data_IF_572085862857
#
_entry.id   IF_572085862857
#
_cell.length_a   1.000
_cell.length_b   1.000
_cell.length_c   1.000
_cell.angle_alpha   90.00
_cell.angle_beta   90.00
_cell.angle_gamma   90.00
#
_symmetry.space_group_name_H-M   'P 1'
#
loop_
_entity.id
_entity.type
_entity.pdbx_description
1 polymer ?
#
# COMPACT_ATOMS: atom_id res chain seq x y z
N UNK A 1 1.47 -22.00 41.51
CA UNK A 1 1.47 -21.24 40.74
C UNK A 1 0.99 -19.65 40.58
N UNK A 2 1.78 -18.54 40.92
CA UNK A 2 1.02 -17.07 40.99
C UNK A 2 0.37 -16.98 39.50
N UNK A 3 -0.81 -16.33 40.51
CA UNK A 3 -1.87 -15.86 39.18
C UNK A 3 -1.37 -14.72 38.40
N UNK A 4 -1.18 -14.88 37.14
CA UNK A 4 -0.63 -14.29 36.16
C UNK A 4 -1.63 -12.80 35.77
N UNK A 5 -2.37 -12.81 36.53
CA UNK A 5 -3.51 -11.56 35.95
C UNK A 5 -3.35 -10.64 37.24
N UNK A 6 -2.82 -9.31 36.43
CA UNK A 6 -2.99 -7.98 36.54
C UNK A 6 -4.07 -7.11 36.51
N UNK A 7 -4.99 -6.80 37.05
CA UNK A 7 -6.16 -5.87 36.82
C UNK A 7 -6.13 -4.63 35.99
N UNK A 8 -6.49 -4.27 35.02
CA UNK A 8 -6.51 -3.32 34.08
C UNK A 8 -7.37 -2.01 35.21
N UNK A 9 -6.43 -0.93 35.20
CA UNK A 9 -6.87 -0.04 35.63
C UNK A 9 -7.92 0.90 35.54
N UNK A 10 -8.14 0.79 34.05
CA UNK A 10 -9.31 1.44 33.90
C UNK A 10 -10.73 0.73 34.43
N UNK A 11 -11.66 1.50 34.50
CA UNK A 11 -12.94 1.48 35.40
C UNK A 11 -13.76 0.64 34.71
N UNK A 12 -14.83 -0.46 34.90
CA UNK A 12 -15.22 -1.60 34.04
C UNK A 12 -14.49 -2.74 33.39
N UNK A 13 -13.07 -2.35 33.14
CA UNK A 13 -12.11 -3.37 32.27
C UNK A 13 -11.62 -4.67 33.06
N UNK A 14 -12.10 -5.73 31.99
CA UNK A 14 -12.19 -7.27 32.95
C UNK A 14 -10.84 -7.62 32.23
N UNK A 15 -9.89 -6.62 31.55
CA UNK A 15 -8.47 -7.19 30.75
C UNK A 15 -7.51 -7.30 31.97
N UNK A 16 -6.41 -7.99 31.51
CA UNK A 16 -4.93 -7.72 31.87
C UNK A 16 -3.80 -7.18 31.75
N UNK A 17 -3.53 -6.74 32.61
CA UNK A 17 -2.45 -5.45 32.36
C UNK A 17 -1.29 -6.09 33.06
N UNK A 18 -1.03 -7.71 33.20
CA UNK A 18 0.03 -8.92 33.54
C UNK A 18 1.02 -7.97 31.76
N UNK A 19 2.19 -8.27 32.01
CA UNK A 19 3.34 -7.78 30.93
C UNK A 19 3.52 -9.19 30.00
N UNK A 20 2.84 -10.60 30.51
CA UNK A 20 3.37 -11.63 29.88
C UNK A 20 1.74 -11.83 29.02
N UNK A 21 0.83 -10.34 29.06
CA UNK A 21 -0.65 -10.82 28.38
C UNK A 21 -0.53 -9.38 27.50
N UNK A 22 0.71 -9.10 27.47
CA UNK A 22 1.06 -7.69 26.54
C UNK A 22 0.36 -5.92 27.23
N UNK A 23 0.47 -6.17 28.37
CA UNK A 23 -0.01 -5.01 29.49
C UNK A 23 1.15 -4.18 29.44
N UNK A 24 0.91 -3.10 29.90
CA UNK A 24 2.18 -1.91 30.23
C UNK A 24 1.83 -0.88 31.16
N UNK A 25 2.21 -0.16 31.80
CA UNK A 25 2.26 0.78 32.70
C UNK A 25 1.32 -0.08 33.89
N UNK A 26 -0.15 0.04 34.12
CA UNK A 26 -1.47 -0.09 35.01
C UNK A 26 -2.28 -1.00 33.97
N UNK A 27 -2.13 -1.11 32.12
CA UNK A 27 -3.47 -0.92 31.63
C UNK A 27 -3.18 -2.29 31.23
N UNK A 28 -4.16 -2.66 30.74
CA UNK A 28 -4.40 -4.43 29.29
C UNK A 28 -3.64 -3.98 27.87
N UNK A 29 -3.15 -4.87 27.26
CA UNK A 29 -2.63 -4.23 26.21
C UNK A 29 -3.61 -3.23 25.40
N UNK A 30 -5.20 -3.36 25.00
CA UNK A 30 -5.87 -2.65 24.63
C UNK A 30 -5.96 -1.10 24.90
N UNK A 31 -5.67 -0.99 26.08
CA UNK A 31 -6.02 0.42 26.80
C UNK A 31 -4.36 1.06 26.85
N UNK A 32 -3.70 0.24 27.13
CA UNK A 32 -2.23 1.19 26.33
C UNK A 32 -1.83 1.50 25.41
N UNK A 33 -2.60 0.22 24.08
CA UNK A 33 -2.24 0.81 22.83
C UNK A 33 -3.28 2.31 22.47
N UNK A 34 -4.60 2.22 22.97
CA UNK A 34 -5.63 3.38 22.92
C UNK A 34 -4.84 4.67 23.21
N UNK A 35 -3.97 4.66 24.87
CA UNK A 35 -3.47 5.80 25.25
C UNK A 35 -2.21 6.22 24.23
N UNK A 36 -1.13 5.05 24.00
CA UNK A 36 -0.46 5.36 23.18
C UNK A 36 -0.75 6.24 22.17
N UNK A 37 -2.00 5.75 21.55
CA UNK A 37 -2.68 6.59 19.58
C UNK A 37 -3.12 7.86 20.47
N UNK A 38 -3.91 8.02 21.01
CA UNK A 38 -4.80 8.88 21.28
C UNK A 38 -4.31 9.99 22.73
N UNK A 39 -3.95 10.02 23.40
CA UNK A 39 -3.37 10.30 24.56
C UNK A 39 -4.20 9.57 25.50
N UNK A 40 -5.47 8.80 25.38
CA UNK A 40 -6.78 8.60 26.60
C UNK A 40 -6.68 7.25 26.13
N UNK A 41 -7.08 6.20 26.92
CA UNK A 41 -7.47 4.86 27.34
C UNK A 41 -9.23 4.89 27.02
N UNK A 42 -10.00 5.81 26.98
CA UNK A 42 -11.28 6.02 26.75
C UNK A 42 -11.70 6.07 25.27
N UNK A 43 -10.59 6.86 25.01
CA UNK A 43 -11.19 7.47 23.66
C UNK A 43 -11.26 6.33 22.64
N UNK A 44 -12.10 5.92 22.01
CA UNK A 44 -12.71 4.85 20.72
C UNK A 44 -12.84 5.67 19.72
N UNK A 45 -12.31 5.66 18.36
CA UNK A 45 -12.54 6.31 17.73
C UNK A 45 -12.99 4.86 16.24
N UNK A 46 -14.10 4.10 16.66
CA UNK A 46 -14.63 2.86 15.85
C UNK A 46 -15.57 3.73 14.94
N UNK A 47 -15.80 3.82 14.07
CA UNK A 47 -16.95 4.57 12.66
C UNK A 47 -17.88 2.89 13.51
N UNK A 48 -19.25 3.44 13.12
CA UNK A 48 -20.60 3.08 13.82
C UNK A 48 -20.36 2.04 12.42
N UNK A 49 -21.67 0.59 12.40
CA UNK A 49 -21.49 0.44 11.42
C UNK A 49 -22.47 0.84 10.21
N UNK A 50 -22.19 0.61 9.00
CA UNK A 50 -23.30 1.30 8.04
C UNK A 50 -22.50 2.71 8.02
N UNK A 51 -21.89 3.05 8.48
CA UNK A 51 -21.84 4.83 8.15
C UNK A 51 -20.72 4.89 7.11
N UNK A 52 -19.96 4.23 7.34
CA UNK A 52 -18.89 3.94 6.01
C UNK A 52 -19.31 3.78 4.37
N UNK A 53 -20.29 2.87 4.96
CA UNK A 53 -21.19 2.32 3.22
C UNK A 53 -22.29 3.52 2.74
N UNK A 54 -22.95 3.90 3.76
CA UNK A 54 -23.99 4.97 3.46
C UNK A 54 -22.80 6.51 3.20
N UNK A 55 -22.29 6.50 3.25
CA UNK A 55 -21.17 7.71 2.85
C UNK A 55 -20.59 7.20 1.57
N UNK A 56 -20.26 6.06 1.54
CA UNK A 56 -19.93 5.98 -0.28
C UNK A 56 -21.02 5.64 -0.82
N UNK A 57 -22.23 5.20 -0.63
CA UNK A 57 -23.04 5.41 -1.65
C UNK A 57 -23.62 7.11 -2.04
N UNK A 58 -23.52 7.89 -1.17
CA UNK A 58 -23.72 9.04 -1.53
C UNK A 58 -22.56 9.80 -2.33
N UNK A 59 -20.62 9.20 -1.92
CA UNK A 59 -19.51 9.57 -2.99
C UNK A 59 -20.03 8.97 -3.93
N UNK A 60 -20.57 8.17 -4.69
CA UNK A 60 -21.09 7.42 -5.90
C UNK A 60 -21.60 8.75 -6.80
N UNK A 61 -22.77 8.97 -5.96
CA UNK A 61 -23.93 10.40 -6.35
C UNK A 61 -23.02 11.49 -7.48
N UNK A 62 -21.73 11.88 -6.61
CA UNK A 62 -21.08 13.69 -6.98
C UNK A 62 -20.55 13.21 -8.53
N UNK A 63 -20.65 14.34 -9.08
CA UNK A 63 -20.28 14.04 -10.86
C UNK A 63 -19.21 14.91 -11.04
N UNK A 64 -18.25 14.27 -10.87
CA UNK A 64 -16.48 15.67 -10.06
C UNK A 64 -15.98 15.21 -11.16
N UNK A 65 -14.43 15.81 -11.28
CA UNK A 65 -13.14 15.16 -11.90
C UNK A 65 -12.02 15.35 -10.91
N UNK A 66 -12.58 15.65 -9.69
CA UNK A 66 -11.70 15.34 -8.47
C UNK A 66 -11.38 14.51 -7.87
N UNK A 67 -10.38 13.97 -6.96
CA UNK A 67 -10.44 12.98 -6.29
C UNK A 67 -11.48 12.77 -5.27
N UNK A 68 -12.41 12.19 -4.83
CA UNK A 68 -12.88 11.91 -3.80
C UNK A 68 -12.17 10.81 -2.97
N UNK A 69 -11.46 11.40 -1.45
CA UNK A 69 -11.06 10.75 -0.68
C UNK A 69 -12.07 9.99 0.19
N UNK A 70 -11.38 8.93 0.55
CA UNK A 70 -11.98 8.20 1.48
C UNK A 70 -12.02 8.35 2.83
N UNK A 71 -12.81 8.60 3.81
CA UNK A 71 -12.36 9.63 4.70
C UNK A 71 -12.23 8.51 6.10
N UNK A 72 -12.20 7.15 6.14
CA UNK A 72 -12.27 6.48 6.81
C UNK A 72 -10.83 5.48 6.87
N UNK A 73 -10.49 4.59 8.14
CA UNK A 73 -9.36 3.84 8.36
C UNK A 73 -9.62 2.61 6.74
N UNK A 74 -9.03 2.10 6.69
CA UNK A 74 -7.76 1.02 5.49
C UNK A 74 -6.37 0.51 5.97
N UNK A 75 -6.52 -0.41 5.22
CA UNK A 75 -5.46 -1.49 4.62
C UNK A 75 -4.04 -0.12 4.91
N UNK A 76 -2.76 -0.82 5.36
CA UNK A 76 -1.58 0.12 5.03
C UNK A 76 -1.35 0.44 3.22
N UNK A 77 -1.87 -0.13 2.49
CA UNK A 77 -2.02 -0.02 1.49
C UNK A 77 -2.69 0.95 0.79
N UNK A 78 -3.54 2.00 1.55
CA UNK A 78 -4.22 2.99 1.45
C UNK A 78 -5.19 2.33 0.45
N UNK A 79 -5.76 1.36 0.09
CA UNK A 79 -7.33 1.40 0.00
C UNK A 79 -8.42 2.04 0.58
N UNK A 80 -9.57 2.04 0.26
CA UNK A 80 -10.78 2.48 1.43
C UNK A 80 -11.69 0.93 1.62
N UNK A 81 -11.70 0.78 2.79
CA UNK A 81 -12.68 -0.34 3.32
C UNK A 81 -13.98 -0.40 3.93
N UNK A 82 -14.77 -1.52 3.79
CA UNK A 82 -16.15 -0.85 4.57
C UNK A 82 -17.12 -2.36 4.37
N UNK A 83 -17.74 -2.12 5.68
CA UNK A 83 -18.61 -3.41 5.43
C UNK A 83 -19.82 -3.14 5.45
N UNK A 84 -20.51 -4.23 4.47
CA UNK A 84 -21.87 -4.48 4.29
C UNK A 84 -22.23 -5.91 4.27
N UNK A 85 -23.56 -6.28 5.33
CA UNK A 85 -24.37 -7.77 5.41
C UNK A 85 -23.14 -8.23 6.66
N UNK A 86 -22.47 -7.64 6.80
CA UNK A 86 -21.36 -8.45 8.00
C UNK A 86 -20.14 -8.81 7.13
N UNK A 87 -19.91 -8.46 5.51
CA UNK A 87 -18.87 -8.72 5.16
C UNK A 87 -17.89 -7.53 4.74
N UNK A 88 -16.73 -7.54 4.90
CA UNK A 88 -15.69 -6.57 4.02
C UNK A 88 -15.61 -6.52 3.26
N UNK A 89 -15.60 -5.32 2.03
CA UNK A 89 -15.65 -4.65 1.08
C UNK A 89 -14.58 -3.90 1.04
N UNK A 90 -13.72 -3.73 -0.59
CA UNK A 90 -12.90 -2.86 -0.90
C UNK A 90 -13.67 -1.58 -1.47
N UNK A 91 -13.84 -0.54 -0.75
CA UNK A 91 -14.64 0.51 -1.50
C UNK A 91 -14.37 0.92 -3.20
N UNK A 92 -12.74 0.83 -3.67
CA UNK A 92 -13.03 1.09 -5.32
C UNK A 92 -13.92 0.20 -6.32
N UNK A 93 -13.72 -1.22 -5.50
CA UNK A 93 -14.01 -2.16 -6.13
C UNK A 93 -15.97 -2.25 -6.56
N UNK A 94 -15.92 -1.91 -5.12
CA UNK A 94 -17.46 -1.29 -4.83
C UNK A 94 -18.18 -0.49 -6.17
N UNK A 95 -17.34 0.80 -6.15
CA UNK A 95 -17.86 1.88 -7.19
C UNK A 95 -17.85 1.40 -7.94
N UNK A 96 -16.19 0.45 -8.51
CA UNK A 96 -16.69 0.12 -10.00
C UNK A 96 -17.88 -1.01 -10.55
N UNK A 97 -18.21 -1.98 -9.42
CA UNK A 97 -19.03 -2.37 -9.55
C UNK A 97 -20.90 -2.07 -9.73
N UNK A 98 -20.56 -1.12 -8.88
CA UNK A 98 -21.91 -0.05 -8.75
C UNK A 98 -21.84 0.54 -10.63
N UNK A 99 -20.76 1.14 -10.82
CA UNK A 99 -20.86 2.33 -12.26
C UNK A 99 -20.50 1.81 -13.70
N UNK A 100 -20.17 0.61 -13.41
CA UNK A 100 -19.80 -0.50 -14.66
C UNK A 100 -20.26 -1.63 -14.68
N UNK A 101 -20.88 -1.82 -13.88
CA UNK A 101 -21.57 -3.36 -13.74
C UNK A 101 -20.10 -4.44 -12.77
N UNK A 102 -20.55 -5.67 -13.12
CA UNK A 102 -19.62 -6.82 -13.41
C UNK A 102 -18.47 -7.27 -13.75
N UNK A 103 -17.13 -7.34 -13.43
CA UNK A 103 -15.98 -7.42 -14.16
C UNK A 103 -16.37 -7.80 -15.66
N UNK A 104 -15.48 -7.82 -16.25
CA UNK A 104 -15.68 -8.66 -17.84
C UNK A 104 -14.80 -9.80 -17.33
N UNK A 105 -14.05 -10.35 -16.30
CA UNK A 105 -13.66 -11.73 -15.74
C UNK A 105 -12.70 -10.91 -14.20
N UNK A 106 -14.12 -12.11 -13.21
CA UNK A 106 -13.57 -12.51 -11.95
C UNK A 106 -11.93 -13.03 -11.66
N UNK A 107 -11.52 -13.14 -12.81
CA UNK A 107 -9.84 -13.46 -12.23
C UNK A 107 -8.65 -12.51 -13.15
N UNK A 108 -9.42 -12.20 -14.66
CA UNK A 108 -8.36 -11.18 -15.20
C UNK A 108 -8.72 -9.66 -15.14
N UNK A 109 -9.39 -8.73 -14.05
CA UNK A 109 -10.02 -7.98 -14.12
C UNK A 109 -10.18 -7.52 -12.91
N UNK A 110 -9.84 -6.35 -12.69
CA UNK A 110 -9.48 -5.92 -11.03
C UNK A 110 -9.78 -4.11 -11.18
N UNK A 111 -10.03 -3.54 -9.94
CA UNK A 111 -10.68 -2.16 -9.88
C UNK A 111 -9.56 -1.22 -9.93
N UNK A 112 -9.29 -0.79 -11.49
CA UNK A 112 -7.58 0.29 -10.83
C UNK A 112 -7.99 1.57 -10.77
N UNK A 113 -7.34 2.41 -10.44
CA UNK A 113 -7.44 3.27 -10.43
C UNK A 113 -6.15 4.36 -11.28
N UNK A 114 -7.22 5.15 -12.09
CA UNK A 114 -6.22 5.85 -13.26
C UNK A 114 -6.12 7.15 -12.44
N UNK A 115 -6.35 7.72 -11.40
CA UNK A 115 -5.37 9.02 -11.07
C UNK A 115 -4.50 8.60 -9.85
N UNK A 116 -3.92 7.22 -9.81
CA UNK A 116 -3.16 6.83 -8.77
C UNK A 116 -2.98 7.18 -7.23
N UNK A 117 -4.46 7.50 -6.74
CA UNK A 117 -4.65 7.67 -5.79
C UNK A 117 -5.50 6.32 -5.27
N UNK A 118 -5.01 5.31 -4.37
CA UNK A 118 -5.61 4.37 -3.96
C UNK A 118 -6.42 4.68 -3.14
N UNK A 119 -6.78 5.84 -2.34
CA UNK A 119 -8.21 6.47 -1.49
C UNK A 119 -8.95 7.33 -1.93
N UNK A 120 -9.06 7.21 -3.35
CA UNK A 120 -9.59 7.33 -4.06
C UNK A 120 -10.97 6.59 -4.49
N UNK A 121 -12.66 7.07 -4.38
CA UNK A 121 -13.78 6.35 -4.49
C UNK A 121 -14.39 7.30 -5.66
N UNK A 122 -13.87 8.25 -6.20
CA UNK A 122 -14.59 8.62 -7.58
C UNK A 122 -14.88 8.07 -8.33
N UNK A 123 -16.34 7.42 -9.03
CA UNK A 123 -16.61 6.85 -10.49
C UNK A 123 -16.20 6.82 -11.50
N UNK A 124 -15.57 8.24 -11.63
CA UNK A 124 -14.75 8.88 -12.86
C UNK A 124 -13.59 8.34 -12.60
N UNK A 125 -12.90 8.49 -11.86
CA UNK A 125 -11.53 7.30 -11.58
C UNK A 125 -11.14 6.00 -11.51
N UNK A 126 -12.22 5.21 -11.01
CA UNK A 126 -11.99 4.08 -11.60
C UNK A 126 -12.74 3.11 -12.52
N UNK A 127 -11.89 2.05 -12.91
CA UNK A 127 -12.50 1.55 -14.10
C UNK A 127 -11.87 -0.18 -14.02
N UNK A 128 -12.51 -1.02 -14.76
CA UNK A 128 -11.77 -2.36 -14.83
C UNK A 128 -10.35 -2.14 -15.35
N UNK A 129 -10.28 -3.10 -15.71
CA UNK A 129 -8.44 -3.16 -15.85
C UNK A 129 -7.75 -4.58 -15.83
N UNK A 130 -6.89 -4.94 -16.46
CA UNK A 130 -6.08 -5.97 -16.13
C UNK A 130 -5.15 -5.83 -15.87
N UNK A 131 -4.44 -6.79 -14.69
CA UNK A 131 -3.41 -6.59 -14.27
C UNK A 131 -2.17 -5.54 -15.19
N UNK A 132 -2.18 -6.31 -16.67
CA UNK A 132 -1.26 -6.04 -17.13
C UNK A 132 -1.36 -4.04 -17.72
N UNK A 133 -2.71 -3.75 -17.73
CA UNK A 133 -3.33 -2.06 -17.75
C UNK A 133 -2.81 -1.55 -16.26
N UNK A 134 -3.42 -2.20 -15.08
CA UNK A 134 -3.24 -1.62 -14.27
C UNK A 134 -1.13 -1.08 -13.91
N UNK A 135 -0.45 -1.89 -14.01
CA UNK A 135 0.73 -2.40 -13.60
C UNK A 135 1.02 -0.68 -14.99
N UNK A 136 0.75 -0.99 -16.13
CA UNK A 136 1.29 0.26 -16.98
C UNK A 136 0.82 1.54 -16.42
N UNK A 137 -0.33 1.51 -15.71
CA UNK A 137 -1.06 2.74 -14.91
C UNK A 137 0.40 3.47 -13.78
N UNK A 138 1.05 2.65 -12.93
CA UNK A 138 2.46 3.25 -12.68
C UNK A 138 3.22 3.67 -13.16
N UNK A 139 3.57 3.31 -14.08
CA UNK A 139 4.43 3.98 -15.44
C UNK A 139 4.12 5.79 -15.52
N UNK A 140 2.61 5.80 -15.50
CA UNK A 140 2.28 6.83 -15.58
C UNK A 140 2.58 7.81 -14.91
N UNK A 141 1.73 6.95 -13.58
CA UNK A 141 1.93 7.70 -12.22
C UNK A 141 3.14 7.90 -11.49
N UNK A 142 4.52 7.52 -12.37
CA UNK A 142 6.02 7.66 -11.68
C UNK A 142 5.86 6.72 -10.31
N UNK A 143 5.04 5.91 -9.91
CA UNK A 143 5.23 4.76 -8.72
C UNK A 143 6.01 3.42 -8.96
N UNK A 144 6.38 3.89 -10.33
CA UNK A 144 7.10 2.36 -10.10
C UNK A 144 8.76 2.50 -9.65
N UNK A 145 9.23 1.87 -9.27
CA UNK A 145 10.37 1.76 -8.68
C UNK A 145 11.83 1.12 -9.26
N UNK A 146 11.46 0.99 -10.46
CA UNK A 146 13.03 0.19 -11.33
C UNK A 146 13.70 1.79 -11.36
N UNK A 147 14.97 0.59 -11.65
CA UNK A 147 16.68 1.68 -12.16
C UNK A 147 16.90 2.56 -10.71
N UNK A 148 17.03 3.41 -10.87
CA UNK A 148 17.40 4.60 -9.91
C UNK A 148 16.00 5.00 -8.64
N UNK A 149 15.25 4.95 -9.02
CA UNK A 149 13.98 4.71 -8.43
C UNK A 149 13.85 4.08 -6.94
N UNK A 150 14.62 2.97 -7.55
CA UNK A 150 14.74 1.51 -6.21
C UNK A 150 15.42 2.52 -5.05
N UNK A 151 14.60 1.74 -3.92
CA UNK A 151 15.46 2.48 -2.61
C UNK A 151 16.85 1.81 -2.20
N UNK A 152 16.77 0.64 -2.81
CA UNK A 152 18.70 0.08 -3.00
C UNK A 152 19.52 -0.05 -3.90
N UNK A 153 18.70 0.83 -5.15
CA UNK A 153 19.69 1.10 -6.14
C UNK A 153 21.43 1.82 -5.84
N UNK A 154 22.22 1.09 -6.35
CA UNK A 154 23.61 1.79 -6.44
C UNK A 154 24.06 2.27 -7.68
N UNK A 155 22.94 2.45 -8.31
CA UNK A 155 23.57 2.98 -9.83
C UNK A 155 22.29 3.99 -10.28
N UNK A 156 22.85 4.93 -11.07
CA UNK A 156 21.85 5.93 -11.78
C UNK A 156 21.70 5.42 -13.56
N UNK A 157 20.87 5.85 -13.63
CA UNK A 157 20.80 5.50 -15.06
C UNK A 157 21.97 6.37 -16.22
N UNK A 158 22.66 7.17 -16.08
CA UNK A 158 23.91 7.22 -16.79
C UNK A 158 24.69 6.22 -16.54
N UNK A 159 25.36 6.18 -15.50
CA UNK A 159 26.45 5.11 -15.17
C UNK A 159 26.30 3.87 -15.65
N UNK A 160 24.98 3.34 -15.77
CA UNK A 160 24.52 1.98 -16.38
C UNK A 160 24.77 2.27 -18.37
N UNK A 161 24.22 3.39 -18.45
CA UNK A 161 24.73 3.97 -20.47
C UNK A 161 26.23 3.83 -20.45
N UNK A 162 27.25 4.53 -19.06
CA UNK A 162 28.15 4.08 -19.56
C UNK A 162 29.09 2.77 -19.12
N UNK A 163 28.57 2.19 -18.24
CA UNK A 163 28.93 0.49 -18.11
C UNK A 163 28.37 -0.39 -19.55
N UNK A 164 27.79 0.04 -20.34
CA UNK A 164 27.49 -0.33 -21.46
C UNK A 164 28.35 -0.06 -22.37
N UNK A 165 28.51 1.20 -22.81
CA UNK A 165 29.25 1.85 -23.70
C UNK A 165 30.65 1.07 -23.48
N UNK A 166 31.01 0.54 -22.25
CA UNK A 166 32.43 0.24 -22.09
C UNK A 166 32.79 -0.98 -22.30
N UNK A 167 31.38 -2.19 -22.76
CA UNK A 167 31.88 -3.54 -23.36
C UNK A 167 32.59 -3.59 -24.83
N UNK A 168 33.46 -4.49 -24.36
CA UNK A 168 34.43 -4.70 -25.40
C UNK A 168 35.66 -3.61 -25.14
N UNK A 169 35.32 -2.79 -24.01
CA UNK A 169 36.94 -1.70 -24.51
C UNK A 169 37.60 -2.13 -23.26
N UNK A 170 36.60 -2.81 -21.82
CA UNK A 170 37.32 -3.15 -20.29
C UNK A 170 36.66 -3.84 -20.15
N UNK A 171 37.34 -4.89 -18.96
CA UNK A 171 37.00 -6.00 -18.96
C UNK A 171 35.79 -5.77 -17.68
N UNK A 172 35.21 -7.14 -17.34
CA UNK A 172 33.93 -6.53 -16.70
C UNK A 172 34.27 -6.40 -15.16
N UNK A 173 36.12 -6.97 -14.60
CA UNK A 173 36.19 -6.17 -13.30
C UNK A 173 36.89 -5.08 -13.37
N UNK A 174 37.08 -4.73 -14.19
CA UNK A 174 38.24 -3.47 -14.54
C UNK A 174 36.86 -2.51 -14.19
N UNK A 175 35.70 -2.73 -14.65
CA UNK A 175 34.10 -2.16 -14.91
C UNK A 175 33.82 -2.20 -13.33
N UNK A 176 33.56 -2.81 -12.67
CA UNK A 176 33.11 -4.02 -11.23
C UNK A 176 33.74 -3.16 -10.49
N UNK A 177 34.62 -2.69 -10.32
CA UNK A 177 35.86 -2.13 -9.52
C UNK A 177 35.75 -0.44 -9.50
N UNK A 178 35.87 0.22 -10.51
CA UNK A 178 35.01 1.10 -10.62
C UNK A 178 33.68 1.80 -10.33
N UNK A 179 33.29 0.86 -10.20
CA UNK A 179 31.24 1.25 -10.05
C UNK A 179 30.94 0.42 -8.58
N UNK A 180 32.32 0.12 -7.97
CA UNK A 180 31.70 -0.93 -6.38
C UNK A 180 30.74 -1.44 -6.71
N UNK A 181 30.27 -2.42 -7.78
CA UNK A 181 29.55 -3.45 -8.13
C UNK A 181 30.04 -5.12 -8.05
N UNK A 182 29.03 -5.98 -8.45
CA UNK A 182 29.54 -7.08 -8.60
C UNK A 182 30.06 -7.22 -10.35
N UNK A 183 31.24 -7.92 -11.01
CA UNK A 183 31.52 -7.71 -11.95
C UNK A 183 30.39 -9.14 -12.70
N UNK A 184 29.61 -9.72 -12.53
CA UNK A 184 28.53 -10.65 -12.79
C UNK A 184 26.90 -9.86 -13.23
N UNK A 185 26.97 -8.94 -12.22
CA UNK A 185 26.25 -7.84 -12.38
C UNK A 185 26.76 -6.53 -13.62
N UNK A 186 27.65 -6.24 -13.85
CA UNK A 186 28.46 -5.57 -15.50
C UNK A 186 27.66 -6.60 -16.06
N UNK A 187 28.22 -7.79 -16.54
CA UNK A 187 27.59 -8.52 -17.34
C UNK A 187 26.30 -9.01 -17.97
N UNK A 188 25.72 -8.53 -16.68
CA UNK A 188 23.95 -8.64 -16.78
C UNK A 188 23.50 -6.78 -17.59
N UNK A 189 23.76 -6.39 -16.70
CA UNK A 189 23.75 -4.70 -17.70
C UNK A 189 23.99 -4.55 -19.37
N UNK A 190 25.56 -5.23 -19.72
CA UNK A 190 26.10 -5.00 -20.79
C UNK A 190 24.92 -6.10 -21.79
N UNK A 191 24.31 -7.21 -21.17
CA UNK A 191 23.28 -8.01 -21.83
C UNK A 191 21.89 -7.44 -21.88
N UNK A 192 21.47 -6.28 -21.19
CA UNK A 192 20.35 -5.57 -20.75
C UNK A 192 19.30 -6.75 -20.09
N UNK A 193 19.86 -7.56 -19.62
CA UNK A 193 19.48 -8.45 -18.48
C UNK A 193 18.95 -8.32 -17.54
N UNK A 194 19.31 -6.80 -17.09
CA UNK A 194 19.30 -5.77 -15.94
C UNK A 194 19.06 -4.25 -16.55
N UNK A 195 18.36 -3.61 -15.65
CA UNK A 195 18.15 -2.37 -16.37
C UNK A 195 17.30 -2.22 -17.64
N UNK A 196 16.88 -3.35 -18.34
CA UNK A 196 15.87 -3.43 -19.58
C UNK A 196 15.42 -2.05 -20.32
N UNK A 197 14.74 -1.56 -18.97
CA UNK A 197 13.94 -0.18 -19.36
C UNK A 197 14.72 0.83 -20.03
N UNK A 198 16.25 1.08 -19.96
CA UNK A 198 16.96 2.36 -20.46
C UNK A 198 17.45 1.35 -21.59
N UNK A 199 17.58 2.47 -22.68
CA UNK A 199 17.97 2.50 -24.19
C UNK A 199 19.43 2.29 -24.38
#
# INVERSE_FOLDING_TARGET
>A
MADRFKACSVEGCNGNAHWTAGGKKTWCHTHYMRWRRNGDTSVTKKTPNGVAYQWLLRAIEFDTEACIEWPFSGPPAGYGIFVKDGVSHYAHRFVCEQTHGEPPSHTRHEAAHWCGNARCVNKRHIRWATPAENQADRLVHGTDCRGEKSPTSKLTASQVQEIRALKGRRTAREIAEQFNIDPAHVSLLQRRKSWAHLD
#
